data_IF_119180489500
#
_entry.id   IF_119180489500
#
_cell.length_a   1.000
_cell.length_b   1.000
_cell.length_c   1.000
_cell.angle_alpha   90.00
_cell.angle_beta   90.00
_cell.angle_gamma   90.00
#
_symmetry.space_group_name_H-M   'P 1'
#
loop_
_entity.id
_entity.type
_entity.pdbx_description
1 polymer ?
#
# COMPACT_ATOMS: atom_id res chain seq x y z
N UNK A 1 8.06 -18.05 0.84
CA UNK A 1 9.37 -18.12 0.21
C UNK A 1 9.34 -18.33 -1.65
N UNK A 2 8.16 -19.10 -1.69
CA UNK A 2 7.46 -19.19 -3.39
C UNK A 2 7.10 -17.81 -3.84
N UNK A 3 6.46 -17.21 -3.44
CA UNK A 3 5.65 -15.91 -3.44
C UNK A 3 6.41 -14.76 -4.29
N UNK A 4 7.90 -14.60 -3.40
CA UNK A 4 8.54 -13.47 -3.11
C UNK A 4 9.90 -14.16 -4.39
N UNK A 5 10.15 -15.48 -4.32
CA UNK A 5 11.11 -16.05 -5.31
C UNK A 5 10.74 -15.62 -7.20
N UNK A 6 9.49 -15.69 -7.08
CA UNK A 6 8.97 -15.13 -8.67
C UNK A 6 9.03 -14.03 -8.86
N UNK A 7 9.59 -12.77 -8.06
CA UNK A 7 9.62 -11.47 -8.46
C UNK A 7 10.73 -11.00 -8.76
N UNK A 8 11.68 -12.23 -8.58
CA UNK A 8 13.59 -11.75 -8.18
C UNK A 8 13.91 -12.50 -9.34
N UNK A 9 13.86 -11.66 -10.49
CA UNK A 9 15.17 -12.00 -11.52
C UNK A 9 13.86 -12.25 -12.47
N UNK A 10 12.85 -12.86 -12.42
CA UNK A 10 11.57 -13.12 -13.86
C UNK A 10 11.45 -11.88 -14.11
N UNK A 11 10.76 -11.37 -15.01
CA UNK A 11 9.51 -10.26 -15.63
C UNK A 11 8.79 -10.55 -14.90
N UNK A 12 7.91 -9.49 -14.20
CA UNK A 12 6.91 -9.47 -13.81
C UNK A 12 5.82 -10.71 -14.60
N UNK A 13 5.74 -11.51 -13.56
CA UNK A 13 4.67 -12.58 -14.21
C UNK A 13 3.10 -11.84 -13.90
N UNK A 14 2.33 -11.38 -14.88
CA UNK A 14 1.05 -10.73 -14.47
C UNK A 14 0.57 -11.49 -13.93
N UNK A 15 0.36 -13.05 -13.77
CA UNK A 15 -0.39 -14.03 -13.31
C UNK A 15 -0.36 -14.58 -11.87
N UNK A 16 1.23 -13.66 -11.10
CA UNK A 16 1.29 -13.47 -9.80
C UNK A 16 -0.27 -13.10 -8.91
N UNK A 17 -0.69 -14.03 -8.04
CA UNK A 17 -1.99 -13.61 -7.74
C UNK A 17 -1.46 -12.70 -5.81
N UNK A 18 -2.38 -12.19 -5.63
CA UNK A 18 -2.08 -11.57 -4.01
C UNK A 18 -1.13 -10.55 -3.83
N UNK A 19 -0.15 -10.79 -2.65
CA UNK A 19 0.62 -9.85 -2.24
C UNK A 19 2.02 -9.52 -3.06
N UNK A 20 2.33 -10.36 -3.88
CA UNK A 20 3.36 -10.48 -4.97
C UNK A 20 2.48 -9.75 -6.00
N UNK A 21 2.12 -9.42 -6.61
CA UNK A 21 1.08 -8.54 -7.53
C UNK A 21 1.75 -7.54 -7.12
N UNK A 22 1.19 -6.84 -5.84
CA UNK A 22 1.26 -5.50 -5.22
C UNK A 22 2.25 -5.12 -5.87
N UNK A 23 3.40 -6.09 -4.96
CA UNK A 23 4.99 -5.45 -4.21
C UNK A 23 5.09 -5.25 -5.82
N UNK A 24 5.35 -6.09 -7.23
CA UNK A 24 5.44 -6.24 -8.42
C UNK A 24 5.11 -4.64 -8.96
N UNK A 25 3.96 -4.00 -8.34
CA UNK A 25 3.13 -3.02 -9.07
C UNK A 25 4.00 -1.84 -8.67
N UNK A 26 4.61 -1.96 -7.23
CA UNK A 26 5.47 -0.32 -6.56
C UNK A 26 6.91 -0.94 -6.88
N UNK A 27 7.47 -2.50 -7.10
CA UNK A 27 8.80 -2.57 -7.59
C UNK A 27 9.33 -1.81 -8.59
N UNK A 28 10.60 -0.95 -7.91
CA UNK A 28 10.94 -0.65 -9.69
C UNK A 28 10.23 1.01 -9.36
N UNK A 29 9.44 1.10 -8.47
CA UNK A 29 8.68 2.99 -8.44
C UNK A 29 10.31 4.08 -7.96
N UNK A 30 10.40 5.05 -8.30
CA UNK A 30 11.77 5.83 -7.81
C UNK A 30 11.73 5.54 -5.70
N UNK A 31 10.67 5.74 -5.80
CA UNK A 31 10.91 5.56 -4.43
C UNK A 31 11.27 4.41 -3.34
N UNK A 32 10.82 3.30 -4.00
CA UNK A 32 9.94 1.88 -3.71
C UNK A 32 11.31 0.76 -4.47
N UNK A 33 12.42 1.18 -5.33
CA UNK A 33 13.27 0.16 -5.68
C UNK A 33 13.72 -0.94 -4.98
N UNK A 34 13.89 -2.19 -5.39
CA UNK A 34 14.54 -3.20 -4.44
C UNK A 34 13.75 -3.84 -3.30
N UNK A 35 11.75 -3.63 -3.72
CA UNK A 35 11.03 -3.72 -1.75
C UNK A 35 11.05 -5.17 -2.42
N UNK A 36 10.89 -6.12 -3.00
CA UNK A 36 10.98 -7.11 -2.89
C UNK A 36 12.19 -7.71 -2.68
N UNK A 37 14.03 -7.16 -2.90
CA UNK A 37 14.89 -8.13 -2.14
C UNK A 37 14.90 -7.48 -1.12
N UNK A 38 14.47 -6.70 -0.37
CA UNK A 38 14.57 -6.08 0.84
C UNK A 38 13.72 -7.43 1.62
N UNK A 39 12.88 -7.46 1.44
CA UNK A 39 11.74 -8.53 1.82
C UNK A 39 12.00 -10.21 2.01
N UNK A 40 12.36 -10.61 0.42
CA UNK A 40 13.19 -11.79 0.42
C UNK A 40 14.98 -12.03 1.10
N UNK A 41 14.95 -10.92 1.43
CA UNK A 41 16.43 -11.43 2.48
C UNK A 41 15.96 -11.38 4.07
N UNK A 42 14.83 -10.10 4.13
CA UNK A 42 14.48 -10.37 5.48
C UNK A 42 14.08 -11.57 5.45
N UNK A 43 13.13 -12.48 4.95
CA UNK A 43 12.86 -13.43 5.01
C UNK A 43 13.86 -14.61 5.55
N UNK A 44 14.51 -14.49 4.30
CA UNK A 44 16.39 -15.54 4.59
C UNK A 44 17.15 -15.19 5.73
N UNK A 45 17.22 -14.37 6.53
CA UNK A 45 17.83 -13.32 7.51
C UNK A 45 17.18 -14.35 8.61
N UNK A 46 15.55 -13.70 9.21
CA UNK A 46 15.03 -13.81 9.39
C UNK A 46 14.80 -15.87 9.84
N UNK A 47 14.76 -16.50 9.06
CA UNK A 47 14.49 -17.61 8.88
C UNK A 47 16.11 -18.66 9.74
N UNK A 48 17.14 -17.82 9.10
CA UNK A 48 17.91 -18.43 9.76
C UNK A 48 18.63 -18.01 11.28
N UNK A 49 18.15 -16.81 11.85
CA UNK A 49 17.93 -16.72 13.50
C UNK A 49 17.10 -17.41 14.06
N UNK A 50 15.98 -18.00 13.46
CA UNK A 50 15.09 -19.04 14.03
C UNK A 50 15.94 -20.08 14.39
N UNK A 51 16.51 -20.41 13.41
CA UNK A 51 17.02 -21.88 13.34
C UNK A 51 18.42 -21.71 14.55
N UNK A 52 18.96 -20.82 14.23
CA UNK A 52 20.20 -20.23 15.37
C UNK A 52 19.39 -20.04 17.31
N UNK A 53 17.87 -19.61 17.39
CA UNK A 53 17.44 -19.44 18.14
C UNK A 53 17.90 -17.89 18.27
N UNK A 54 18.16 -17.12 17.80
CA UNK A 54 18.31 -15.87 17.92
C UNK A 54 17.45 -14.75 17.56
N UNK A 55 16.55 -14.58 18.64
CA UNK A 55 15.15 -14.04 18.50
C UNK A 55 14.88 -12.58 18.45
N UNK A 56 15.82 -12.01 18.88
CA UNK A 56 16.06 -10.54 18.72
C UNK A 56 16.32 -10.69 17.13
N UNK A 57 17.16 -11.03 16.74
CA UNK A 57 17.41 -10.89 15.20
C UNK A 57 16.12 -11.18 14.08
N UNK A 58 15.48 -12.03 14.53
CA UNK A 58 14.25 -12.63 13.85
C UNK A 58 13.20 -11.30 14.06
N UNK A 59 13.19 -10.95 15.05
CA UNK A 59 12.69 -10.01 15.64
C UNK A 59 12.68 -8.50 14.74
N UNK A 60 14.05 -8.06 14.47
CA UNK A 60 14.37 -6.96 13.79
C UNK A 60 14.07 -7.60 12.33
N UNK A 61 13.99 -8.90 11.71
CA UNK A 61 13.78 -9.11 10.22
C UNK A 61 12.18 -9.04 10.11
N UNK A 62 11.58 -9.67 10.75
CA UNK A 62 9.82 -9.08 11.08
C UNK A 62 9.62 -8.06 10.89
N UNK A 63 10.28 -6.86 11.61
CA UNK A 63 9.85 -5.32 12.01
C UNK A 63 10.68 -4.80 10.56
N UNK A 64 11.03 -5.06 9.82
CA UNK A 64 11.21 -5.14 8.69
C UNK A 64 10.64 -4.91 7.24
N UNK A 65 10.16 -6.52 7.26
CA UNK A 65 9.15 -7.35 6.44
C UNK A 65 7.83 -6.26 6.83
N UNK A 66 7.51 -6.53 8.23
CA UNK A 66 6.12 -5.32 8.59
C UNK A 66 6.34 -4.11 7.30
N UNK A 67 7.71 -3.26 7.91
CA UNK A 67 7.60 -1.95 7.42
C UNK A 67 7.29 -2.08 5.92
N UNK A 68 8.31 -2.99 5.29
CA UNK A 68 8.25 -3.20 3.91
C UNK A 68 6.86 -3.29 3.31
N UNK A 69 6.15 -4.00 3.39
CA UNK A 69 4.89 -4.51 3.37
C UNK A 69 4.03 -3.56 3.15
N UNK A 70 4.46 -2.87 4.54
CA UNK A 70 3.24 -1.48 4.55
C UNK A 70 2.99 -0.18 3.46
N UNK A 71 4.42 -0.42 3.29
CA UNK A 71 4.86 0.41 2.11
C UNK A 71 3.75 -0.13 1.01
N UNK A 72 3.22 -0.76 0.38
CA UNK A 72 2.46 -1.27 -0.44
C UNK A 72 0.63 -0.99 0.09
N UNK A 73 0.65 -0.68 0.90
CA UNK A 73 -1.16 -0.26 1.59
C UNK A 73 -1.09 1.57 1.19
N UNK A 74 -0.05 2.07 1.86
CA UNK A 74 0.23 3.63 1.39
C UNK A 74 0.27 3.92 0.35
N UNK A 75 0.76 3.32 -1.15
CA UNK A 75 1.34 3.65 -1.92
C UNK A 75 0.17 3.53 -3.05
N UNK A 76 -0.81 2.23 -2.82
CA UNK A 76 -2.15 1.70 -3.21
C UNK A 76 -3.18 2.86 -2.64
N UNK A 77 -3.14 3.12 -1.81
CA UNK A 77 -4.33 3.84 -0.95
C UNK A 77 -4.32 5.56 -2.19
N UNK A 78 -3.27 5.74 -1.78
CA UNK A 78 -2.93 7.01 -2.59
C UNK A 78 -2.79 6.91 -4.49
N UNK A 79 -2.50 5.76 -5.30
CA UNK A 79 -2.43 5.28 -6.40
C UNK A 79 -3.97 5.24 -6.62
N UNK A 80 -5.15 4.84 -6.11
CA UNK A 80 -6.39 4.49 -6.07
C UNK A 80 -7.59 5.62 -6.03
N UNK A 81 -6.57 6.80 -5.06
CA UNK A 81 -7.70 8.15 -4.81
C UNK A 81 -7.42 8.90 -6.54
N UNK A 82 -5.99 9.16 -6.70
CA UNK A 82 -5.52 9.82 -7.31
C UNK A 82 -6.36 9.58 -9.17
N UNK A 83 -6.00 7.79 -9.41
CA UNK A 83 -6.72 7.33 -10.45
C UNK A 83 -8.24 7.59 -10.57
N UNK A 84 -8.82 7.51 -9.41
CA UNK A 84 -10.38 7.94 -8.93
C UNK A 84 -10.32 9.52 -9.84
N UNK A 85 -9.66 10.08 -8.86
CA UNK A 85 -9.55 11.51 -9.60
C UNK A 85 -9.59 12.29 -10.85
N UNK A 86 -9.05 11.17 -11.52
CA UNK A 86 -8.40 11.35 -13.69
C UNK A 86 -9.86 10.16 -14.08
N UNK A 87 -10.15 9.24 -14.05
CA UNK A 87 -11.62 8.80 -14.40
C UNK A 87 -12.40 9.68 -14.04
N UNK A 88 -12.57 9.99 -12.84
CA UNK A 88 -13.86 11.37 -12.51
C UNK A 88 -13.99 12.50 -13.82
N UNK A 89 -12.41 13.22 -13.94
CA UNK A 89 -12.43 14.11 -14.92
C UNK A 89 -12.11 14.08 -15.96
N UNK A 90 -12.57 12.61 -16.71
CA UNK A 90 -12.71 11.89 -18.04
C UNK A 90 -13.61 11.67 -17.86
N UNK A 91 -14.49 11.23 -17.06
CA UNK A 91 -15.88 10.96 -16.97
C UNK A 91 -16.35 9.32 -17.23
N UNK A 92 -14.92 8.48 -16.96
CA UNK A 92 -14.88 7.04 -16.70
C UNK A 92 -15.74 6.87 -15.08
N UNK A 93 -17.11 6.82 -15.05
CA UNK A 93 -17.55 6.64 -14.31
C UNK A 93 -17.17 4.90 -13.44
N UNK A 94 -17.30 3.76 -14.64
CA UNK A 94 -17.13 2.59 -14.13
C UNK A 94 -15.46 2.05 -13.24
N UNK A 95 -15.02 3.05 -14.34
CA UNK A 95 -13.34 2.85 -13.56
C UNK A 95 -13.15 3.78 -12.25
N UNK A 96 -13.85 5.00 -12.42
CA UNK A 96 -13.78 5.33 -11.24
C UNK A 96 -14.23 4.76 -9.54
N UNK A 97 -15.38 4.08 -10.24
CA UNK A 97 -15.84 3.51 -9.06
C UNK A 97 -15.22 2.35 -8.36
N UNK A 98 -14.47 1.71 -9.53
CA UNK A 98 -14.02 0.67 -9.51
C UNK A 98 -12.08 1.05 -8.34
N UNK A 99 -11.61 1.96 -8.36
CA UNK A 99 -10.51 3.01 -8.03
C UNK A 99 -10.98 3.50 -7.03
N UNK A 100 -12.47 4.17 -6.51
CA UNK A 100 -12.58 4.16 -5.47
C UNK A 100 -12.93 3.06 -4.30
N UNK A 101 -13.53 1.98 -4.87
CA UNK A 101 -13.83 0.79 -4.26
C UNK A 101 -12.52 -0.19 -3.36
N UNK A 102 -11.10 0.29 -4.49
CA UNK A 102 -9.91 -0.24 -4.20
C UNK A 102 -9.41 0.91 -2.86
N UNK A 103 -9.40 1.91 -3.00
CA UNK A 103 -9.02 3.00 -2.47
C UNK A 103 -9.77 3.26 -0.48
N UNK A 104 -10.52 2.87 -0.79
CA UNK A 104 -11.93 2.40 0.41
C UNK A 104 -10.94 1.34 1.15
N UNK A 105 -10.39 -0.11 0.43
CA UNK A 105 -10.04 -0.93 1.20
C UNK A 105 -8.57 -0.43 1.34
N UNK A 106 -7.63 0.14 0.84
CA UNK A 106 -6.72 0.12 0.85
C UNK A 106 -6.46 1.34 1.95
N UNK A 107 -7.00 2.60 2.33
CA UNK A 107 -7.22 3.60 3.66
C UNK A 107 -7.65 2.83 4.63
N UNK A 108 -8.47 1.63 4.67
CA UNK A 108 -9.45 1.39 5.84
C UNK A 108 -7.63 0.51 6.38
N UNK A 109 -6.51 -0.17 5.26
CA UNK A 109 -5.73 -0.99 6.09
C UNK A 109 -4.62 -0.09 6.54
N UNK A 110 -4.68 1.45 6.31
CA UNK A 110 -3.74 1.88 6.80
C UNK A 110 -3.62 2.15 8.57
N UNK A 111 -4.29 1.58 9.24
CA UNK A 111 -4.24 2.00 10.56
C UNK A 111 -3.91 0.70 10.82
N UNK A 112 -3.09 -0.42 10.40
CA UNK A 112 -2.75 -1.50 10.55
C UNK A 112 -1.22 -1.43 9.81
N UNK A 113 -1.11 -0.42 9.38
CA UNK A 113 0.50 -0.45 8.51
C UNK A 113 1.66 -0.60 9.44
N UNK A 114 2.97 -0.51 9.40
CA UNK A 114 3.79 -0.70 10.82
C UNK A 114 4.78 0.59 9.62
N UNK A 115 5.39 1.73 9.60
CA UNK A 115 6.36 2.62 9.61
C UNK A 115 7.81 1.94 10.06
N UNK A 116 8.77 2.59 9.58
CA UNK A 116 10.19 1.95 10.32
C UNK A 116 9.82 1.77 12.02
N UNK A 117 9.60 3.35 12.69
CA UNK A 117 9.39 3.55 14.00
C UNK A 117 8.34 2.42 14.66
N UNK A 118 7.60 1.13 13.88
CA UNK A 118 6.35 0.25 14.34
C UNK A 118 5.31 1.10 14.45
N UNK A 119 4.70 2.22 14.24
CA UNK A 119 3.65 3.11 14.24
C UNK A 119 3.34 2.67 13.11
N UNK A 120 1.71 2.92 12.84
CA UNK A 120 1.12 3.11 11.61
C UNK A 120 0.86 4.36 11.36
N UNK A 121 0.46 4.51 9.75
CA UNK A 121 0.97 5.58 8.43
C UNK A 121 -0.17 6.42 9.12
N UNK A 122 -1.41 6.04 9.42
CA UNK A 122 -2.48 6.61 10.12
C UNK A 122 -3.20 5.73 11.24
N UNK A 123 -3.59 6.87 11.72
CA UNK A 123 -3.96 6.33 13.40
C UNK A 123 -6.03 5.55 12.62
N UNK A 124 -6.23 5.42 14.09
CA UNK A 124 -7.85 4.77 13.46
C UNK A 124 -8.57 5.89 13.36
N UNK A 125 -8.68 7.51 13.87
CA UNK A 125 -9.33 8.17 13.96
C UNK A 125 -9.18 8.70 12.17
N UNK A 126 -8.24 9.05 11.97
CA UNK A 126 -7.27 9.99 10.20
C UNK A 126 -8.07 8.74 9.61
N UNK A 127 -8.24 7.34 9.58
CA UNK A 127 -8.40 6.58 8.52
C UNK A 127 -10.17 6.42 8.66
N UNK A 128 -10.84 6.50 9.93
CA UNK A 128 -12.61 6.90 9.99
C UNK A 128 -13.07 8.09 9.35
N UNK A 129 -12.16 9.24 9.55
CA UNK A 129 -12.74 10.43 9.18
C UNK A 129 -12.40 10.45 7.86
N UNK A 130 -11.28 9.46 6.61
CA UNK A 130 -11.01 9.69 5.34
C UNK A 130 -12.27 8.63 4.91
N UNK A 131 -12.28 7.27 5.67
CA UNK A 131 -13.38 6.91 4.64
C UNK A 131 -14.68 7.50 5.07
N UNK A 132 -15.13 8.69 6.07
CA UNK A 132 -16.18 9.09 6.44
C UNK A 132 -16.15 9.97 4.46
N UNK A 133 -15.45 10.75 4.61
CA UNK A 133 -15.61 12.04 3.37
C UNK A 133 -15.36 11.31 1.94
N UNK A 134 -15.02 9.77 1.89
CA UNK A 134 -15.10 9.30 0.69
C UNK A 134 -16.18 8.90 0.33
N UNK A 135 -16.97 8.37 1.84
CA UNK A 135 -18.74 7.67 1.48
C UNK A 135 -19.44 9.01 1.35
N UNK A 136 -19.02 9.76 1.92
CA UNK A 136 -20.12 11.11 2.64
C UNK A 136 -21.32 11.05 1.14
N UNK A 137 -22.53 11.43 1.88
CA UNK A 137 -23.77 11.61 1.28
C UNK A 137 -24.27 10.19 0.68
N UNK A 138 -25.66 10.89 0.46
CA UNK A 138 -26.84 9.84 0.13
C UNK A 138 -26.35 8.86 -1.21
N UNK A 139 -25.49 9.44 -2.37
CA UNK A 139 -24.65 8.85 -3.52
C UNK A 139 -23.77 8.36 -2.96
N UNK A 140 -23.00 8.27 -1.50
CA UNK A 140 -21.60 7.81 -1.53
C UNK A 140 -20.44 8.28 -2.36
N UNK A 141 -19.90 7.20 -3.17
CA UNK A 141 -18.57 7.62 -4.34
C UNK A 141 -19.33 8.08 -5.44
N UNK A 142 -20.46 8.38 -6.16
CA UNK A 142 -20.89 8.72 -6.90
C UNK A 142 -20.91 10.68 -6.90
N UNK A 143 -20.99 11.05 -6.08
CA UNK A 143 -20.70 12.16 -5.04
C UNK A 143 -19.84 13.00 -5.12
N UNK A 144 -18.28 11.93 -5.50
CA UNK A 144 -16.93 12.67 -5.13
C UNK A 144 -16.63 13.46 -6.04
N UNK A 145 -15.65 14.28 -6.12
CA UNK A 145 -15.24 15.13 -6.87
C UNK A 145 -13.63 15.25 -7.19
N UNK A 146 -13.29 15.07 -8.58
CA UNK A 146 -11.56 15.03 -8.40
C UNK A 146 -10.43 16.04 -7.56
N UNK A 147 -11.08 16.71 -6.77
CA UNK A 147 -10.26 17.76 -6.08
C UNK A 147 -10.39 17.03 -4.98
N UNK A 148 -12.08 16.76 -4.15
CA UNK A 148 -11.81 16.03 -2.83
C UNK A 148 -10.87 14.43 -3.12
N UNK A 149 -10.76 14.20 -4.05
CA UNK A 149 -9.92 12.85 -4.17
C UNK A 149 -8.25 13.23 -4.02
N UNK A 150 -8.13 14.05 -4.59
CA UNK A 150 -6.45 14.53 -5.06
C UNK A 150 -6.35 15.64 -3.49
N UNK A 151 -7.38 16.14 -2.59
CA UNK A 151 -7.18 16.49 -1.26
C UNK A 151 -6.68 15.38 -0.44
N UNK A 152 -7.90 14.29 -0.67
CA UNK A 152 -7.63 12.73 0.35
C UNK A 152 -5.57 12.47 -0.50
N UNK A 153 -5.29 12.19 -1.24
CA UNK A 153 -4.41 11.53 -2.19
C UNK A 153 -3.22 12.30 -1.47
N UNK A 154 -3.12 13.77 -1.26
CA UNK A 154 -2.56 14.44 -0.39
C UNK A 154 -2.00 14.44 1.09
N UNK A 155 -3.27 13.96 1.55
CA UNK A 155 -3.17 13.60 2.90
C UNK A 155 -2.19 11.99 3.13
N UNK A 156 -3.19 11.15 2.58
CA UNK A 156 -2.32 10.12 2.48
C UNK A 156 -0.77 9.95 1.80
N UNK A 157 -0.41 11.19 0.86
CA UNK A 157 0.93 11.26 0.91
C UNK A 157 1.76 11.76 1.67
N UNK A 158 1.08 12.89 2.59
CA UNK A 158 1.92 13.10 4.34
C UNK A 158 1.81 12.12 4.49
N UNK A 159 0.86 11.46 4.79
CA UNK A 159 0.99 10.24 6.17
C UNK A 159 2.04 9.52 5.70
N UNK A 160 2.57 8.84 4.58
CA UNK A 160 3.44 7.80 3.99
C UNK A 160 4.64 8.67 3.87
N UNK A 161 4.99 9.76 4.29
CA UNK A 161 6.09 9.88 3.91
C UNK A 161 6.87 10.58 2.47
N UNK A 162 5.60 10.69 1.69
CA UNK A 162 5.61 10.75 -0.11
C UNK A 162 5.86 9.27 -0.74
N UNK A 163 5.21 8.79 -0.30
CA UNK A 163 4.92 7.40 -1.14
C UNK A 163 3.74 8.12 -2.25
N UNK A 164 4.34 8.49 -3.46
CA UNK A 164 3.28 8.95 -4.12
C UNK A 164 3.52 7.65 -5.72
N UNK A 165 2.52 7.95 -6.68
CA UNK A 165 2.53 7.28 -8.27
C UNK A 165 4.09 8.16 -8.92
#
# INVERSE_FOLDING_TARGET
>A
DSQFKSGLGEAPNKDTANLNYYLNKINGQDNEAGINDKIYNAFIAGRAAIVNKDYDERDEQAAIISAELSKVIGYKAHYYLVGGAEDITNGDWADALHALSEAYGFILGMQFTKDSTGNPYMTNAEVNDLLSRLSAGDGGFWERTAEELTAMADEVAAATGGLTN
#
